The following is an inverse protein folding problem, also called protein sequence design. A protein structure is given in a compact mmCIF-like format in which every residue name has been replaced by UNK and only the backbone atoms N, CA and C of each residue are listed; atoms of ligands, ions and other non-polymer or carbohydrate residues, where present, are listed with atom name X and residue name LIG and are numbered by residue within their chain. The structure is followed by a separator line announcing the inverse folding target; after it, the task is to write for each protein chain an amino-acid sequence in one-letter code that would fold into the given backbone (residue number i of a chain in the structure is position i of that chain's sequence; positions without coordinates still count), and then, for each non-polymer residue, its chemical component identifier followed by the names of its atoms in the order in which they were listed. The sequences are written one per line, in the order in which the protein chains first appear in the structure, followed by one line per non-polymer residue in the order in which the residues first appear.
data_IF_209470539922
#
_entry.id   IF_209470539922
#
_cell.length_a   1.000
_cell.length_b   1.000
_cell.length_c   1.000
_cell.angle_alpha   90.00
_cell.angle_beta   90.00
_cell.angle_gamma   90.00
#
_symmetry.space_group_name_H-M   'P 1'
#
loop_
_entity.id
_entity.type
_entity.pdbx_description
1 polymer ?
#
# COMPACT_ATOMS: atom_id res chain seq x y z
N UNK A 1 35.47 -1.71 -30.06
CA UNK A 1 34.92 -2.91 -29.77
C UNK A 1 35.09 -4.06 -30.88
N UNK A 2 35.09 -3.74 -32.07
CA UNK A 2 34.92 -4.31 -33.57
C UNK A 2 36.50 -5.03 -33.93
N UNK A 3 37.21 -4.23 -33.31
CA UNK A 3 38.75 -4.73 -33.79
C UNK A 3 39.23 -5.60 -32.65
N UNK A 4 38.51 -5.57 -31.89
CA UNK A 4 38.85 -6.88 -30.70
C UNK A 4 38.22 -8.63 -30.82
N UNK A 5 36.80 -8.74 -31.60
CA UNK A 5 36.12 -9.22 -32.04
C UNK A 5 36.54 -9.70 -33.03
N UNK A 6 37.29 -9.22 -34.08
CA UNK A 6 37.33 -9.14 -35.84
C UNK A 6 35.98 -8.80 -36.71
N UNK A 7 34.93 -7.90 -36.02
CA UNK A 7 33.84 -7.89 -36.31
C UNK A 7 34.13 -6.63 -38.26
N UNK A 8 33.22 -6.88 -38.99
CA UNK A 8 32.92 -5.95 -39.90
C UNK A 8 32.67 -4.68 -39.47
N UNK A 9 32.58 -3.70 -40.02
CA UNK A 9 32.22 -2.27 -39.38
C UNK A 9 30.55 -1.92 -38.76
N UNK A 10 29.69 -2.68 -39.49
CA UNK A 10 28.36 -3.25 -39.27
C UNK A 10 28.08 -4.15 -38.72
N UNK A 11 28.91 -4.81 -38.49
CA UNK A 11 27.88 -5.87 -36.64
C UNK A 11 27.58 -4.57 -35.70
N UNK A 12 27.18 -5.50 -35.04
CA UNK A 12 27.08 -5.05 -33.88
C UNK A 12 26.40 -6.11 -32.49
N UNK A 13 26.83 -6.41 -31.78
CA UNK A 13 26.46 -7.53 -30.79
C UNK A 13 25.22 -7.52 -30.12
N UNK A 14 24.50 -6.49 -30.49
CA UNK A 14 22.83 -6.63 -30.32
C UNK A 14 21.91 -5.04 -30.45
N UNK A 15 20.86 -5.17 -30.62
CA UNK A 15 19.85 -3.86 -30.60
C UNK A 15 19.36 -3.62 -29.22
N UNK A 16 19.22 -2.56 -28.68
CA UNK A 16 17.93 -2.19 -27.68
C UNK A 16 16.78 -1.69 -27.98
N UNK A 17 15.99 -1.95 -27.94
CA UNK A 17 14.27 -1.91 -27.83
C UNK A 17 14.02 -0.93 -26.76
N UNK A 18 13.71 0.11 -26.63
CA UNK A 18 12.86 0.83 -25.99
C UNK A 18 10.90 0.60 -25.74
N UNK A 19 10.38 0.04 -24.79
CA UNK A 19 9.11 -0.29 -24.53
C UNK A 19 8.23 1.26 -24.28
N UNK A 20 7.68 1.36 -24.65
CA UNK A 20 6.69 2.74 -23.91
C UNK A 20 5.93 2.26 -22.75
N UNK A 21 5.30 1.08 -22.62
CA UNK A 21 4.62 1.02 -21.46
C UNK A 21 5.24 -0.61 -20.84
N UNK A 22 5.72 -0.58 -19.48
CA UNK A 22 6.62 -1.36 -18.71
C UNK A 22 5.48 -2.76 -18.78
N UNK A 23 4.39 -2.59 -18.53
CA UNK A 23 2.91 -3.42 -18.29
C UNK A 23 2.89 -4.26 -19.03
N UNK A 24 3.09 -4.27 -20.72
CA UNK A 24 3.37 -4.66 -21.66
C UNK A 24 4.47 -5.63 -22.05
N UNK A 25 5.66 -5.31 -21.09
CA UNK A 25 6.94 -5.78 -21.33
C UNK A 25 7.08 -7.14 -21.86
N UNK A 26 6.70 -8.36 -21.36
CA UNK A 26 6.53 -9.97 -21.74
C UNK A 26 5.65 -10.00 -23.08
N UNK A 27 4.18 -9.11 -23.27
CA UNK A 27 3.58 -9.44 -24.46
C UNK A 27 4.95 -9.02 -25.84
N UNK A 28 5.04 -7.75 -25.26
CA UNK A 28 6.13 -7.13 -26.46
C UNK A 28 7.42 -8.11 -26.67
N UNK A 29 8.17 -8.32 -25.58
CA UNK A 29 9.40 -9.60 -26.06
C UNK A 29 8.57 -10.57 -27.18
N UNK A 30 7.46 -11.35 -26.67
CA UNK A 30 7.32 -12.75 -26.89
C UNK A 30 6.87 -12.26 -28.84
N UNK A 31 6.00 -10.96 -28.73
CA UNK A 31 5.88 -10.56 -30.37
C UNK A 31 7.52 -10.14 -31.08
N UNK A 32 8.27 -9.44 -30.42
CA UNK A 32 9.86 -9.62 -31.18
C UNK A 32 10.19 -10.82 -31.51
N UNK A 33 10.19 -11.88 -30.30
CA UNK A 33 10.56 -13.48 -30.31
C UNK A 33 10.37 -14.14 -31.18
N UNK A 34 8.43 -13.90 -31.56
CA UNK A 34 7.83 -14.49 -32.87
C UNK A 34 8.80 -14.01 -33.81
N UNK A 35 8.80 -12.50 -34.40
CA UNK A 35 8.98 -12.06 -35.76
C UNK A 35 10.91 -12.12 -36.15
N UNK A 36 11.36 -12.20 -34.92
CA UNK A 36 12.74 -12.89 -35.13
C UNK A 36 12.82 -13.95 -35.69
N UNK A 37 12.20 -15.25 -35.06
CA UNK A 37 12.30 -16.67 -35.01
C UNK A 37 12.95 -16.86 -36.48
N UNK A 38 13.45 -17.23 -37.03
CA UNK A 38 13.44 -18.38 -38.10
C UNK A 38 13.77 -16.92 -39.12
N UNK A 39 14.95 -16.16 -38.98
CA UNK A 39 14.82 -15.11 -39.79
C UNK A 39 16.37 -14.90 -39.06
N UNK A 40 17.73 -15.63 -39.32
CA UNK A 40 18.89 -15.19 -39.24
C UNK A 40 19.54 -13.83 -39.61
N UNK A 41 20.58 -13.46 -39.14
CA UNK A 41 21.02 -12.45 -39.49
C UNK A 41 22.03 -12.34 -40.78
N UNK A 42 22.42 -11.54 -41.57
CA UNK A 42 23.30 -11.18 -42.44
C UNK A 42 24.29 -12.93 -42.52
N UNK A 43 25.02 -13.18 -41.56
CA UNK A 43 25.82 -13.35 -41.05
C UNK A 43 25.63 -14.77 -40.22
N UNK A 44 24.50 -15.42 -40.81
CA UNK A 44 23.42 -16.74 -40.42
C UNK A 44 23.25 -16.76 -38.54
N UNK A 45 23.61 -15.79 -37.75
CA UNK A 45 23.44 -15.63 -36.67
C UNK A 45 21.79 -15.61 -35.98
N UNK A 46 21.12 -16.69 -35.03
CA UNK A 46 20.15 -16.30 -34.42
C UNK A 46 19.98 -15.42 -33.53
N UNK A 47 18.98 -14.56 -34.00
CA UNK A 47 18.82 -13.36 -32.93
C UNK A 47 18.26 -14.48 -31.53
N UNK A 48 18.74 -13.61 -30.21
CA UNK A 48 18.05 -13.74 -28.98
C UNK A 48 17.41 -12.85 -28.39
N UNK A 49 15.90 -13.06 -28.42
CA UNK A 49 15.41 -11.83 -27.37
C UNK A 49 15.34 -12.28 -26.34
N UNK A 50 15.83 -11.09 -25.41
CA UNK A 50 15.61 -11.33 -23.77
C UNK A 50 14.88 -9.40 -23.53
N UNK A 51 14.54 -9.98 -22.48
CA UNK A 51 13.94 -8.80 -22.05
C UNK A 51 14.62 -8.19 -20.98
N UNK A 52 14.49 -6.61 -19.86
CA UNK A 52 15.38 -6.54 -19.03
C UNK A 52 15.37 -7.05 -17.73
N UNK A 53 14.17 -7.97 -17.45
CA UNK A 53 13.93 -8.82 -16.33
C UNK A 53 14.67 -10.07 -16.00
N UNK A 54 15.21 -10.50 -17.48
CA UNK A 54 15.65 -12.26 -17.98
C UNK A 54 17.28 -11.76 -18.00
N UNK A 55 17.75 -10.77 -18.54
CA UNK A 55 18.97 -10.10 -18.32
C UNK A 55 19.60 -9.45 -16.68
N UNK A 56 18.48 -8.95 -15.81
CA UNK A 56 19.22 -8.95 -14.69
C UNK A 56 18.14 -9.73 -13.91
N UNK A 57 17.85 -10.85 -13.42
CA UNK A 57 16.86 -11.61 -12.96
C UNK A 57 17.11 -11.35 -11.02
N UNK A 58 18.38 -11.09 -10.57
CA UNK A 58 18.42 -11.13 -9.36
C UNK A 58 17.82 -9.52 -9.11
N UNK A 59 18.50 -8.29 -10.10
CA UNK A 59 17.30 -7.12 -9.54
C UNK A 59 16.26 -7.05 -9.13
N UNK A 60 15.48 -7.39 -10.14
CA UNK A 60 14.08 -7.89 -10.05
C UNK A 60 13.40 -9.03 -9.13
N UNK A 61 14.12 -10.12 -8.49
CA UNK A 61 13.77 -10.68 -7.62
C UNK A 61 13.93 -9.85 -6.12
N UNK A 62 15.28 -9.15 -6.14
CA UNK A 62 15.10 -8.26 -4.90
C UNK A 62 14.28 -7.04 -4.96
N UNK A 63 13.45 -6.28 -6.17
CA UNK A 63 12.43 -5.44 -5.84
C UNK A 63 11.07 -6.27 -5.80
N UNK A 64 10.63 -7.59 -5.94
CA UNK A 64 9.87 -8.61 -5.76
C UNK A 64 9.97 -8.34 -4.36
N UNK A 65 10.96 -9.12 -3.87
CA UNK A 65 11.00 -9.01 -2.11
C UNK A 65 10.64 -7.65 -1.47
N UNK A 66 11.09 -6.59 -1.83
CA UNK A 66 10.35 -5.05 -1.84
C UNK A 66 9.16 -5.17 -0.99
N UNK A 67 8.17 -5.37 -2.34
CA UNK A 67 6.97 -5.66 -3.12
C UNK A 67 6.09 -6.17 -1.98
N UNK A 68 6.66 -7.32 -1.58
CA UNK A 68 6.50 -8.38 -0.61
C UNK A 68 6.21 -7.85 0.91
N UNK A 69 7.45 -6.78 1.17
CA UNK A 69 7.87 -6.16 2.80
C UNK A 69 6.80 -5.06 2.94
N UNK A 70 6.57 -4.55 1.79
CA UNK A 70 5.87 -3.15 1.68
C UNK A 70 4.14 -3.60 2.33
N UNK A 71 3.53 -4.85 1.78
CA UNK A 71 2.46 -5.43 2.12
C UNK A 71 2.47 -6.00 3.56
N UNK A 72 3.67 -6.87 3.75
CA UNK A 72 3.62 -7.08 5.11
C UNK A 72 3.44 -5.90 6.11
N UNK A 73 4.39 -5.29 6.20
CA UNK A 73 3.90 -4.16 6.79
C UNK A 73 3.18 -3.37 7.10
N UNK A 74 2.18 -3.03 5.70
CA UNK A 74 0.66 -2.79 5.90
C UNK A 74 -0.06 -3.47 6.25
N UNK A 75 -0.37 -4.78 6.69
CA UNK A 75 -1.08 -5.78 7.59
C UNK A 75 -0.66 -5.05 8.48
N UNK A 76 0.22 -5.61 8.85
CA UNK A 76 1.14 -5.25 10.43
C UNK A 76 0.35 -4.02 11.48
N UNK A 77 0.46 -2.57 10.35
CA UNK A 77 0.24 -1.17 10.36
C UNK A 77 -1.24 -0.98 10.80
N UNK A 78 -2.06 -1.92 9.90
CA UNK A 78 -3.47 -1.83 10.13
C UNK A 78 -3.65 -2.50 11.42
N UNK A 79 -3.15 -3.91 11.62
CA UNK A 79 -3.29 -4.83 13.09
C UNK A 79 -3.10 -3.88 14.23
N UNK A 80 -1.71 -3.16 14.15
CA UNK A 80 -1.32 -2.32 15.72
C UNK A 80 -2.80 -1.02 15.48
N UNK A 81 -3.09 -0.88 14.45
CA UNK A 81 -3.77 0.60 14.36
C UNK A 81 -5.09 0.33 14.86
N UNK A 82 -5.97 -0.94 14.62
CA UNK A 82 -7.32 -1.68 14.68
C UNK A 82 -7.15 -2.01 16.55
N UNK A 83 -6.06 -2.77 16.35
CA UNK A 83 -6.09 -2.81 18.27
C UNK A 83 -5.90 -1.66 19.00
N UNK A 84 -5.26 -0.88 18.64
CA UNK A 84 -4.83 0.86 19.27
C UNK A 84 -6.40 1.02 19.44
N UNK A 85 -7.21 1.19 18.31
CA UNK A 85 -8.85 1.61 17.99
C UNK A 85 -9.26 1.06 19.37
N UNK A 86 -9.48 -0.46 19.22
CA UNK A 86 -10.21 -1.38 20.04
C UNK A 86 -10.17 -0.98 21.30
N UNK A 87 -8.69 -0.58 22.08
CA UNK A 87 -8.60 -0.51 23.25
C UNK A 87 -9.04 1.02 23.43
N UNK A 88 -8.64 2.03 22.47
CA UNK A 88 -9.51 3.41 23.02
C UNK A 88 -10.78 3.75 23.03
N UNK A 89 -11.53 2.36 22.28
CA UNK A 89 -13.28 2.45 22.52
C UNK A 89 -13.49 1.67 23.79
N UNK A 90 -13.00 0.51 23.86
CA UNK A 90 -13.03 0.34 25.81
C UNK A 90 -12.77 0.95 26.81
N UNK A 91 -12.07 1.78 26.69
CA UNK A 91 -11.68 2.88 27.55
C UNK A 91 -12.47 3.79 27.49
N UNK A 92 -12.92 4.48 26.89
CA UNK A 92 -14.21 5.62 26.24
C UNK A 92 -15.76 4.60 27.06
N UNK A 93 -15.94 3.51 26.90
CA UNK A 93 -16.75 2.66 26.87
C UNK A 93 -16.82 2.82 28.32
N UNK A 94 -15.91 2.20 29.35
CA UNK A 94 -15.43 2.13 30.92
C UNK A 94 -16.33 3.40 31.26
N UNK A 95 -15.30 4.82 31.02
CA UNK A 95 -15.68 6.05 31.24
C UNK A 95 -16.90 6.58 31.27
N UNK A 96 -17.94 6.19 30.38
CA UNK A 96 -18.93 6.81 29.80
C UNK A 96 -20.43 5.36 30.53
N UNK A 97 -19.89 4.53 31.73
CA UNK A 97 -20.52 3.65 31.90
C UNK A 97 -21.60 3.57 33.03
N UNK A 98 -21.47 5.20 33.35
CA UNK A 98 -22.48 5.69 34.33
C UNK A 98 -23.31 6.51 33.34
N UNK A 99 -23.01 7.07 32.57
CA UNK A 99 -24.32 7.43 31.15
C UNK A 99 -25.21 6.62 30.48
N UNK A 100 -24.44 5.67 30.52
CA UNK A 100 -24.79 4.23 29.28
C UNK A 100 -25.72 3.90 30.52
N UNK A 101 -25.50 3.90 31.94
CA UNK A 101 -26.26 2.95 32.22
C UNK A 101 -27.80 4.00 32.71
N UNK A 102 -27.86 5.30 33.23
CA UNK A 102 -28.73 6.22 33.06
C UNK A 102 -29.66 6.02 31.59
N UNK A 103 -28.90 6.03 30.51
CA UNK A 103 -29.88 6.43 29.23
C UNK A 103 -30.33 4.64 29.32
N UNK A 104 -29.82 3.71 29.89
CA UNK A 104 -30.44 2.24 29.79
C UNK A 104 -32.02 2.02 30.86
N UNK A 105 -31.59 3.28 31.98
CA UNK A 105 -32.78 2.78 33.00
C UNK A 105 -33.59 4.06 32.40
N UNK A 106 -33.80 4.84 31.22
CA UNK A 106 -34.94 5.90 30.55
C UNK A 106 -35.43 5.34 29.43
N UNK A 107 -34.63 3.71 29.35
CA UNK A 107 -35.38 2.69 28.42
C UNK A 107 -35.20 3.13 26.96
N UNK A 108 -33.33 3.41 26.82
CA UNK A 108 -32.42 3.28 25.73
C UNK A 108 -32.68 1.73 25.29
N UNK A 109 -32.92 1.37 23.91
CA UNK A 109 -32.33 0.15 23.26
C UNK A 109 -30.69 0.13 23.43
N UNK A 110 -30.12 -0.84 23.55
CA UNK A 110 -28.83 -1.74 23.55
C UNK A 110 -28.23 -1.22 22.06
N UNK A 111 -28.78 -1.38 20.86
CA UNK A 111 -28.88 -0.91 19.64
C UNK A 111 -28.33 0.22 19.46
N UNK A 112 -29.09 0.81 20.40
CA UNK A 112 -28.92 2.71 19.64
C UNK A 112 -27.71 3.26 20.60
N UNK A 113 -27.60 2.89 22.02
CA UNK A 113 -26.25 3.20 22.39
C UNK A 113 -24.77 2.51 21.58
N UNK A 114 -24.96 1.29 21.57
CA UNK A 114 -24.21 1.00 20.44
C UNK A 114 -23.31 1.81 19.15
N UNK A 115 -25.00 2.49 18.20
CA UNK A 115 -25.37 2.96 17.31
C UNK A 115 -24.42 4.34 17.62
N UNK A 116 -24.66 5.14 18.75
CA UNK A 116 -23.95 6.21 18.87
C UNK A 116 -22.38 6.08 19.49
N UNK A 117 -22.21 4.91 20.05
CA UNK A 117 -20.76 4.69 20.23
C UNK A 117 -19.57 4.10 18.83
N UNK A 118 -20.30 3.65 18.00
CA UNK A 118 -20.11 3.18 16.72
C UNK A 118 -20.23 4.58 15.41
N UNK A 119 -20.69 5.56 15.59
CA UNK A 119 -20.79 6.88 15.23
C UNK A 119 -19.65 7.51 15.96
N UNK A 120 -19.71 7.29 16.83
CA UNK A 120 -18.52 8.55 17.24
C UNK A 120 -16.83 8.12 16.90
N UNK A 121 -16.91 6.76 17.16
CA UNK A 121 -15.79 5.96 16.87
C UNK A 121 -15.05 6.10 15.30
N UNK A 122 -16.35 6.14 14.03
CA UNK A 122 -16.15 6.74 12.70
C UNK A 122 -15.88 8.24 12.54
N UNK A 123 -16.39 8.80 13.41
CA UNK A 123 -15.82 10.22 13.09
C UNK A 123 -14.47 10.57 13.87
N UNK A 124 -14.33 9.90 14.89
CA UNK A 124 -12.65 10.19 15.51
C UNK A 124 -11.91 9.21 14.13
N UNK A 125 -12.26 8.61 13.69
CA UNK A 125 -11.17 7.85 12.94
C UNK A 125 -11.15 8.40 11.80
N UNK A 126 -13.01 9.05 10.96
CA UNK A 126 -12.39 10.16 10.14
C UNK A 126 -11.44 10.93 9.74
N UNK A 127 -11.80 11.59 11.20
CA UNK A 127 -11.09 12.99 11.35
C UNK A 127 -9.11 12.43 11.71
N UNK A 128 -8.95 11.37 11.91
CA UNK A 128 -7.77 10.77 11.91
C UNK A 128 -6.82 10.72 10.67
N UNK A 129 -8.22 9.75 9.74
CA UNK A 129 -7.48 9.42 8.60
C UNK A 129 -7.20 10.59 7.76
N UNK A 130 -7.80 12.19 8.03
CA UNK A 130 -8.14 13.31 7.51
C UNK A 130 -6.95 14.07 7.57
N UNK A 131 -6.09 13.75 9.00
CA UNK A 131 -4.92 14.51 9.28
C UNK A 131 -3.78 13.70 8.59
N UNK A 132 -3.77 11.93 8.18
CA UNK A 132 -2.91 11.61 8.19
C UNK A 132 -2.72 11.25 6.69
N UNK A 133 -3.72 11.90 6.18
CA UNK A 133 -4.35 11.97 4.34
C UNK A 133 -2.73 13.39 4.53
N UNK A 134 -3.31 14.17 4.64
CA UNK A 134 -2.44 15.53 5.03
C UNK A 134 -1.41 15.52 4.97
N UNK A 135 -0.83 14.70 6.03
CA UNK A 135 0.50 14.86 6.21
C UNK A 135 1.11 14.42 5.28
N UNK A 136 0.28 12.71 4.94
CA UNK A 136 1.10 11.99 3.93
C UNK A 136 1.26 12.20 2.36
N UNK A 137 0.34 13.68 2.19
CA UNK A 137 0.46 14.21 1.04
C UNK A 137 1.19 15.84 0.92
N UNK A 138 1.29 15.87 2.14
CA UNK A 138 2.08 16.86 2.43
C UNK A 138 3.99 16.74 2.40
N UNK A 139 4.03 15.42 2.59
CA UNK A 139 5.73 14.32 2.43
C UNK A 139 5.52 14.12 1.13
N UNK A 140 4.35 13.63 -0.14
CA UNK A 140 4.89 13.19 -1.04
C UNK A 140 4.84 14.47 -1.57
N UNK A 141 3.91 15.55 -1.81
CA UNK A 141 4.71 16.30 -2.33
C UNK A 141 5.80 17.21 -2.32
N UNK A 142 6.47 17.01 -0.51
CA UNK A 142 8.14 18.04 -0.46
C UNK A 142 8.84 16.59 -1.34
N UNK A 143 8.99 15.39 -1.38
CA UNK A 143 9.77 14.80 -1.98
C UNK A 143 9.69 14.72 -3.12
N UNK A 144 8.52 15.21 -3.75
CA UNK A 144 8.27 15.30 -5.27
C UNK A 144 9.14 16.63 -5.95
N UNK A 145 9.21 18.04 -5.35
CA UNK A 145 9.59 18.88 -5.38
C UNK A 145 10.53 19.20 -5.00
N UNK A 146 11.45 18.64 -4.21
CA UNK A 146 12.29 19.10 -3.33
C UNK A 146 13.72 18.39 -3.53
N UNK A 147 13.12 17.00 -4.03
CA UNK A 147 13.95 15.31 -3.67
C UNK A 147 14.87 15.31 -2.51
N UNK A 148 14.26 15.61 -1.55
CA UNK A 148 14.68 15.61 -0.10
C UNK A 148 15.45 14.35 0.16
N UNK A 149 15.07 13.03 -0.33
CA UNK A 149 15.58 11.99 -0.36
C UNK A 149 16.76 11.78 -1.45
N UNK A 150 17.91 11.84 -1.84
CA UNK A 150 18.61 11.68 -2.59
C UNK A 150 18.82 10.36 -2.43
N UNK A 151 19.93 9.51 -3.55
CA UNK A 151 20.11 8.50 -3.90
C UNK A 151 21.36 8.56 -4.26
N UNK A 152 22.34 7.36 -3.97
CA UNK A 152 23.70 7.38 -4.76
C UNK A 152 23.99 7.02 -6.09
N UNK A 153 24.04 8.03 -7.27
CA UNK A 153 23.83 7.72 -8.36
C UNK A 153 24.77 6.61 -8.93
N UNK A 154 25.73 6.22 -8.44
CA UNK A 154 26.65 4.72 -9.08
C UNK A 154 26.09 3.82 -8.46
N UNK A 155 25.32 3.85 -6.84
CA UNK A 155 24.57 2.62 -6.37
C UNK A 155 23.08 2.28 -7.52
N UNK A 156 22.73 3.62 -7.61
CA UNK A 156 21.11 3.37 -7.96
C UNK A 156 20.73 3.53 -9.24
N UNK A 157 21.78 4.53 -9.91
CA UNK A 157 21.65 4.45 -11.12
C UNK A 157 20.68 5.62 -11.46
N UNK A 158 20.42 6.44 -10.28
CA UNK A 158 19.67 7.67 -10.23
C UNK A 158 19.80 8.25 -8.75
N UNK A 159 19.64 9.49 -9.08
CA UNK A 159 19.73 10.64 -7.99
C UNK A 159 18.68 11.14 -7.13
N UNK A 160 17.69 10.87 -7.15
CA UNK A 160 16.71 10.68 -6.06
C UNK A 160 15.24 9.95 -6.20
N UNK A 161 14.73 9.53 -4.98
CA UNK A 161 13.86 8.18 -5.04
C UNK A 161 13.17 8.76 -5.68
N UNK A 162 12.10 7.55 -6.74
CA UNK A 162 11.11 8.47 -7.74
C UNK A 162 9.57 8.12 -7.16
N UNK A 163 8.98 9.02 -7.32
CA UNK A 163 7.91 8.83 -5.79
C UNK A 163 6.65 8.78 -7.06
N UNK A 164 5.64 7.98 -7.38
CA UNK A 164 4.58 8.04 -8.45
C UNK A 164 3.31 8.39 -7.06
N UNK A 165 2.19 8.70 -7.77
CA UNK A 165 1.23 8.99 -6.88
C UNK A 165 -0.32 8.15 -8.18
N UNK A 166 -0.64 7.14 -7.54
CA UNK A 166 -2.01 6.06 -8.17
C UNK A 166 -2.87 6.39 -7.46
N UNK A 167 -3.54 7.53 -7.44
CA UNK A 167 -5.19 8.26 -7.08
C UNK A 167 -6.44 7.01 -6.86
N UNK A 168 -6.26 5.97 -7.30
CA UNK A 168 -6.81 4.64 -7.37
C UNK A 168 -6.75 3.86 -6.02
N UNK A 169 -5.46 3.63 -5.85
CA UNK A 169 -4.99 2.71 -4.88
C UNK A 169 -5.02 3.83 -3.55
N UNK A 170 -4.81 4.88 -3.52
CA UNK A 170 -4.64 6.05 -2.40
C UNK A 170 -6.54 5.91 -1.98
N UNK A 171 -7.40 6.14 -2.92
CA UNK A 171 -8.90 5.60 -2.43
C UNK A 171 -8.99 4.35 -1.79
N UNK A 172 -8.75 3.34 -2.61
CA UNK A 172 -8.69 1.82 -2.32
C UNK A 172 -8.38 1.58 -0.68
N UNK A 173 -7.07 1.97 -0.48
CA UNK A 173 -6.14 1.87 0.75
C UNK A 173 -7.02 2.89 1.76
N UNK A 174 -7.13 4.41 1.55
CA UNK A 174 -8.40 4.96 2.41
C UNK A 174 -9.59 3.80 2.52
N UNK A 175 -10.24 3.80 1.60
CA UNK A 175 -11.57 3.66 2.09
C UNK A 175 -11.68 1.57 2.54
N UNK A 176 -10.22 0.70 2.32
CA UNK A 176 -10.22 -0.60 3.20
C UNK A 176 -9.90 -0.13 4.73
N UNK A 177 -9.14 0.64 4.95
CA UNK A 177 -8.63 1.19 6.50
C UNK A 177 -9.59 1.68 6.99
N UNK A 178 -10.59 2.22 6.76
CA UNK A 178 -11.80 2.87 7.02
C UNK A 178 -12.83 1.54 7.41
N UNK A 179 -12.72 0.82 6.39
CA UNK A 179 -13.68 -0.34 6.44
C UNK A 179 -13.07 -1.55 7.60
N UNK A 180 -11.88 -1.55 7.80
CA UNK A 180 -11.47 -2.58 8.44
C UNK A 180 -11.66 -1.95 9.89
N UNK A 181 -11.23 -0.70 9.66
CA UNK A 181 -11.29 -0.21 11.13
C UNK A 181 -12.62 -0.04 11.87
N UNK A 182 -13.77 0.13 11.10
CA UNK A 182 -15.02 0.03 11.17
C UNK A 182 -15.49 -1.96 11.63
N UNK A 183 -14.99 -2.64 11.26
CA UNK A 183 -14.70 -4.39 11.44
C UNK A 183 -14.47 -4.49 12.76
N UNK A 184 -12.98 -4.09 12.65
CA UNK A 184 -12.46 -4.24 14.32
C UNK A 184 -13.54 -3.52 15.81
N UNK A 185 -14.29 -2.40 15.22
CA UNK A 185 -14.61 -1.65 16.43
C UNK A 185 -16.30 -2.59 16.41
N UNK A 186 -16.63 -3.42 15.69
CA UNK A 186 -17.69 -4.29 16.24
C UNK A 186 -17.56 -4.93 17.49
N UNK A 187 -16.31 -5.63 17.48
CA UNK A 187 -16.23 -6.43 18.61
C UNK A 187 -16.45 -6.19 20.04
N UNK A 188 -15.83 -5.03 20.17
CA UNK A 188 -15.91 -4.09 21.70
C UNK A 188 -17.17 -3.61 21.96
N UNK A 189 -17.95 -3.33 20.80
CA UNK A 189 -19.26 -2.94 20.75
C UNK A 189 -19.96 -3.71 21.40
N UNK A 190 -19.86 -4.86 21.47
CA UNK A 190 -21.17 -6.10 22.16
C UNK A 190 -20.49 -5.86 23.76
N UNK A 191 -19.19 -5.05 24.00
CA UNK A 191 -19.28 -4.78 25.63
C UNK A 191 -20.65 -4.08 25.90
N UNK A 192 -20.75 -3.15 25.47
CA UNK A 192 -21.85 -2.29 26.02
C UNK A 192 -23.31 -2.91 26.47
N UNK A 193 -23.40 -4.26 25.77
CA UNK A 193 -25.20 -5.15 26.08
C UNK A 193 -24.61 -5.40 27.12
N UNK A 194 -23.37 -5.86 27.71
CA UNK A 194 -23.37 -6.74 28.97
C UNK A 194 -23.33 -5.47 30.58
N UNK A 195 -23.33 -4.27 30.32
CA UNK A 195 -23.50 -3.31 31.16
C UNK A 195 -24.52 -2.92 31.81
N UNK A 196 -24.41 -3.95 32.75
CA UNK A 196 -26.40 -3.59 33.70
C UNK A 196 -27.09 -2.54 34.28
N UNK A 197 -27.57 -1.87 34.37
CA UNK A 197 -28.02 -0.56 35.18
C UNK A 197 -27.85 -0.51 36.42
N UNK A 198 -28.36 -1.54 36.81
CA UNK A 198 -28.01 -1.21 38.75
C UNK A 198 -26.98 -1.49 38.85
N UNK A 199 -25.62 -2.03 38.56
CA UNK A 199 -24.28 -1.73 38.87
C UNK A 199 -23.67 -0.50 38.47
N UNK A 200 -23.87 0.32 37.54
CA UNK A 200 -23.60 1.33 37.11
C UNK A 200 -23.79 2.76 37.60
N UNK A 201 -24.84 2.77 38.73
CA UNK A 201 -25.21 3.63 39.77
C UNK A 201 -24.98 3.74 41.17
N UNK A 202 -24.04 2.88 41.31
CA UNK A 202 -23.61 2.09 42.57
C UNK A 202 -21.77 2.60 42.85
N UNK A 203 -21.55 2.97 41.91
CA UNK A 203 -19.82 3.86 41.83
C UNK A 203 -19.64 4.94 41.88
N UNK A 204 -20.78 6.01 42.50
CA UNK A 204 -20.52 7.46 42.82
C UNK A 204 -19.92 7.56 44.43
#
# INVERSE_FOLDING_TARGET
MNRLNNWEPDQVSGVELEIRDYDKLEETTYEVAADTDGNPDRYGAEYCVRNVEQLNPQIFAWLGILDVNIWVILILMIGVAGFTMVSGLLIIIIERTSMIGVLKSLGANNFTIRKVFLWFSVFLIGKGMLWGNIIGLAFYFVQRWSGLFKLDPETYYMATVPVSFNIWLFLLLNAGTLLASVLMLLGPSFLITRIHPATSIRYE
#
